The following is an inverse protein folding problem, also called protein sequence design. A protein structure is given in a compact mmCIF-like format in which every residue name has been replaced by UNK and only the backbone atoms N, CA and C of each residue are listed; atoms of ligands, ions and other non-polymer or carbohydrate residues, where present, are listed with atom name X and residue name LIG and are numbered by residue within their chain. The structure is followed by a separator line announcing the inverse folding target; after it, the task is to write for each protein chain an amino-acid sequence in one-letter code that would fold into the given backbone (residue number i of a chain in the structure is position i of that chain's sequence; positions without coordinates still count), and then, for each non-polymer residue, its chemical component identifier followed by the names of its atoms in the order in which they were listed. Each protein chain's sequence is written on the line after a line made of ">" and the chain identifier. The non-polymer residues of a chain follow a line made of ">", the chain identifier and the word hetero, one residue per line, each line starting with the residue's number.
data_IF_703242564077
#
_entry.id   IF_703242564077
#
_cell.length_a   1.000
_cell.length_b   1.000
_cell.length_c   1.000
_cell.angle_alpha   90.00
_cell.angle_beta   90.00
_cell.angle_gamma   90.00
#
_symmetry.space_group_name_H-M   'P 1'
#
loop_
_entity.id
_entity.type
_entity.pdbx_description
1 polymer ?
#
# COMPACT_ATOMS: atom_id res chain seq x y z
N UNK A 1 24.23 26.65 43.12
CA UNK A 1 23.46 25.56 43.50
C UNK A 1 22.21 26.36 42.41
N UNK A 2 22.11 26.19 41.53
CA UNK A 2 20.74 26.70 40.66
C UNK A 2 19.77 25.71 40.44
N UNK A 3 18.68 26.40 40.71
CA UNK A 3 17.38 25.47 41.32
C UNK A 3 16.87 26.07 39.61
N UNK A 4 16.23 24.79 39.14
CA UNK A 4 15.25 25.06 38.18
C UNK A 4 13.80 24.72 38.62
N UNK A 5 13.08 25.29 38.46
CA UNK A 5 11.51 25.31 39.08
C UNK A 5 10.42 24.97 37.17
N UNK A 6 10.25 24.11 37.07
CA UNK A 6 9.40 23.88 36.42
C UNK A 6 8.83 22.02 35.82
N UNK A 7 7.92 21.63 37.20
CA UNK A 7 7.30 20.44 37.37
C UNK A 7 6.28 20.60 36.08
N UNK A 8 6.87 20.67 34.67
CA UNK A 8 5.33 20.28 33.29
C UNK A 8 5.46 18.92 33.60
N UNK A 9 4.29 17.94 34.06
CA UNK A 9 3.92 17.24 34.21
C UNK A 9 3.00 17.09 33.16
N UNK A 10 4.00 15.91 31.69
CA UNK A 10 3.13 15.76 30.60
C UNK A 10 2.34 14.87 30.83
N UNK A 11 1.04 14.41 31.18
CA UNK A 11 -0.10 13.68 30.94
C UNK A 11 0.52 12.92 29.77
N UNK A 12 0.84 11.87 29.87
CA UNK A 12 0.62 10.58 28.40
C UNK A 12 -0.61 10.28 27.96
N UNK A 13 -0.82 10.39 26.63
CA UNK A 13 -2.25 10.73 25.78
C UNK A 13 -1.83 9.37 25.69
N UNK A 14 -2.92 8.62 26.16
CA UNK A 14 -3.24 7.09 26.10
C UNK A 14 -4.19 7.68 24.88
N UNK A 15 -3.50 7.15 23.72
CA UNK A 15 -3.69 6.72 22.44
C UNK A 15 -4.21 5.45 22.48
N UNK A 16 -5.62 5.22 22.87
CA UNK A 16 -6.27 3.82 22.08
C UNK A 16 -6.06 3.30 20.75
N UNK A 17 -4.66 2.38 20.47
CA UNK A 17 -4.94 2.12 19.42
C UNK A 17 -5.44 0.96 19.20
N UNK A 18 -7.12 1.82 18.53
CA UNK A 18 -8.02 0.80 18.00
C UNK A 18 -7.11 -0.09 16.54
N UNK A 19 -7.41 -1.21 16.63
CA UNK A 19 -7.27 -2.53 15.90
C UNK A 19 -7.78 -2.31 14.99
N UNK A 20 -8.26 -1.46 14.28
CA UNK A 20 -8.98 -1.49 12.69
C UNK A 20 -7.74 -1.52 12.21
N UNK A 21 -7.19 -3.02 11.58
CA UNK A 21 -6.18 -3.35 10.74
C UNK A 21 -6.66 -2.65 9.32
N UNK A 22 -6.14 -1.59 8.81
CA UNK A 22 -6.02 -0.93 7.59
C UNK A 22 -6.69 -2.17 6.78
N UNK A 23 -7.70 -1.94 6.08
CA UNK A 23 -8.48 -2.50 5.08
C UNK A 23 -7.68 -3.38 4.15
N UNK A 24 -7.22 -5.12 5.27
CA UNK A 24 -6.76 -6.33 3.93
C UNK A 24 -7.75 -6.36 3.34
N UNK A 25 -7.46 -5.80 1.81
CA UNK A 25 -8.33 -6.43 0.59
C UNK A 25 -7.60 -7.80 0.20
N UNK A 26 -7.56 -8.88 0.87
CA UNK A 26 -7.15 -10.43 0.09
C UNK A 26 -7.58 -10.12 -1.38
N UNK A 27 -6.91 -10.21 -2.33
CA UNK A 27 -7.53 -10.55 -3.84
C UNK A 27 -6.51 -11.62 -3.79
N UNK A 28 -7.01 -13.01 -4.06
CA UNK A 28 -6.56 -14.00 -3.98
C UNK A 28 -5.41 -14.11 -5.30
N UNK A 29 -4.36 -14.96 -4.63
CA UNK A 29 -2.97 -14.65 -6.13
C UNK A 29 -4.05 -15.78 -7.35
N UNK A 30 -4.12 -15.12 -7.89
CA UNK A 30 -4.47 -16.17 -9.29
C UNK A 30 -3.34 -17.07 -9.53
N UNK A 31 -4.12 -18.38 -9.80
CA UNK A 31 -3.54 -19.83 -9.92
C UNK A 31 -2.55 -19.86 -10.93
N UNK A 32 -2.29 -19.08 -11.97
CA UNK A 32 -1.51 -18.97 -13.16
C UNK A 32 0.22 -17.65 -13.19
N UNK A 33 -0.04 -17.60 -11.17
CA UNK A 33 1.31 -17.49 -10.74
C UNK A 33 1.50 -15.63 -11.35
N UNK A 34 0.79 -15.16 -11.91
CA UNK A 34 0.79 -13.83 -12.18
C UNK A 34 0.71 -12.91 -10.93
N UNK A 35 0.86 -12.13 -10.76
CA UNK A 35 0.66 -10.53 -9.65
C UNK A 35 -0.94 -10.47 -9.62
N UNK A 36 -1.70 -10.04 -8.83
CA UNK A 36 -2.93 -9.96 -8.94
C UNK A 36 -3.50 -8.67 -9.69
N UNK A 37 -2.65 -7.60 -9.28
CA UNK A 37 -2.60 -6.27 -9.85
C UNK A 37 -1.95 -6.31 -12.14
N UNK A 38 -1.86 -7.59 -12.47
CA UNK A 38 -0.49 -7.74 -13.67
C UNK A 38 -2.11 -7.37 -14.79
N UNK A 39 -3.00 -7.84 -15.17
CA UNK A 39 -4.39 -7.35 -15.68
C UNK A 39 -4.51 -5.70 -15.96
N UNK A 40 -4.68 -5.51 -14.65
CA UNK A 40 -4.29 -3.64 -14.48
C UNK A 40 -3.50 -3.43 -15.30
N UNK A 41 -2.37 -3.89 -14.61
CA UNK A 41 -1.04 -2.72 -15.05
C UNK A 41 -0.74 -2.85 -16.74
N UNK A 42 -1.18 -4.02 -17.31
CA UNK A 42 -1.09 -4.32 -18.53
C UNK A 42 -1.80 -3.40 -19.70
N UNK A 43 -3.19 -3.72 -18.75
CA UNK A 43 -4.63 -2.86 -19.16
C UNK A 43 -3.74 -1.06 -19.62
N UNK A 44 -3.29 -0.92 -18.66
CA UNK A 44 -3.19 0.81 -18.50
C UNK A 44 -1.58 1.05 -19.45
N UNK A 45 -0.89 -0.03 -19.43
CA UNK A 45 0.17 0.17 -20.52
C UNK A 45 -0.31 0.10 -21.74
N UNK A 46 -1.34 -0.86 -22.22
CA UNK A 46 -1.15 -1.56 -23.63
C UNK A 46 -2.77 -0.94 -24.27
N UNK A 47 -3.20 -0.67 -22.67
CA UNK A 47 -4.83 -0.85 -23.71
C UNK A 47 -5.85 -2.04 -23.92
N UNK A 48 -4.87 -3.05 -23.83
CA UNK A 48 -5.42 -4.32 -24.47
C UNK A 48 -6.27 -5.33 -23.28
N UNK A 49 -7.08 -5.77 -23.95
CA UNK A 49 -7.85 -7.00 -22.71
C UNK A 49 -6.87 -8.13 -22.54
N UNK A 50 -7.13 -9.32 -21.63
CA UNK A 50 -6.70 -10.28 -21.75
C UNK A 50 -7.78 -11.27 -22.58
N UNK A 51 -7.01 -12.10 -23.74
CA UNK A 51 -7.36 -12.80 -24.55
C UNK A 51 -8.59 -13.71 -24.58
N UNK A 52 -9.04 -14.17 -23.43
CA UNK A 52 -9.70 -14.70 -23.09
C UNK A 52 -10.96 -14.05 -22.29
N UNK A 53 -10.86 -12.71 -22.23
CA UNK A 53 -11.92 -12.14 -20.94
C UNK A 53 -13.30 -11.37 -21.87
N UNK A 54 -14.55 -11.79 -21.18
CA UNK A 54 -15.66 -11.55 -21.61
C UNK A 54 -15.54 -10.41 -21.29
N UNK A 55 -17.38 -10.22 -22.46
CA UNK A 55 -17.12 -8.63 -21.98
C UNK A 55 -17.78 -7.61 -20.87
N UNK A 56 -18.53 -8.89 -20.05
CA UNK A 56 -17.97 -8.62 -18.45
C UNK A 56 -17.07 -8.00 -17.81
N UNK A 57 -16.04 -9.43 -17.89
CA UNK A 57 -14.53 -8.51 -17.23
C UNK A 57 -14.29 -7.52 -17.69
N UNK A 58 -14.16 -7.46 -19.22
CA UNK A 58 -13.26 -6.29 -20.05
C UNK A 58 -14.15 -4.64 -19.21
N UNK A 59 -15.65 -5.03 -19.07
CA UNK A 59 -16.14 -3.85 -18.29
C UNK A 59 -15.35 -3.69 -17.20
N UNK A 60 -15.39 -4.47 -16.00
CA UNK A 60 -14.83 -4.70 -15.33
C UNK A 60 -13.21 -4.17 -14.58
N UNK A 61 -12.72 -5.18 -15.52
CA UNK A 61 -11.13 -4.28 -15.49
C UNK A 61 -11.20 -3.28 -15.82
N UNK A 62 -11.89 -2.20 -16.51
CA UNK A 62 -12.37 -1.12 -17.10
C UNK A 62 -12.45 -0.04 -16.07
N UNK A 63 -12.97 -0.29 -15.22
CA UNK A 63 -13.84 0.20 -13.76
C UNK A 63 -12.85 0.34 -12.55
N UNK A 64 -12.10 -0.84 -12.61
CA UNK A 64 -11.18 -1.32 -11.78
C UNK A 64 -9.80 -0.44 -12.22
N UNK A 65 -9.25 -0.50 -13.20
CA UNK A 65 -8.14 0.61 -13.67
C UNK A 65 -8.48 1.76 -13.07
N UNK A 66 -9.45 2.68 -13.07
CA UNK A 66 -9.80 3.63 -12.53
C UNK A 66 -8.90 4.13 -11.37
N UNK A 67 -9.27 3.31 -10.79
CA UNK A 67 -8.62 3.27 -9.28
C UNK A 67 -7.14 3.15 -9.36
N UNK A 68 -6.45 2.65 -10.73
CA UNK A 68 -5.10 3.22 -10.28
C UNK A 68 -4.45 3.61 -11.39
N UNK A 69 -3.36 3.92 -11.21
CA UNK A 69 -2.14 4.82 -11.93
C UNK A 69 -1.03 4.49 -11.95
N UNK A 70 -0.55 4.32 -13.84
CA UNK A 70 0.87 4.10 -13.90
C UNK A 70 1.43 4.47 -14.03
N UNK A 71 2.98 4.80 -13.17
CA UNK A 71 4.01 5.56 -13.76
C UNK A 71 5.26 4.96 -14.13
N UNK A 72 5.62 5.05 -15.34
CA UNK A 72 6.69 3.92 -15.71
C UNK A 72 6.21 2.57 -15.25
N UNK A 73 6.97 1.90 -14.67
CA UNK A 73 7.06 0.45 -14.11
C UNK A 73 6.24 0.14 -12.94
N UNK A 74 5.83 1.21 -12.11
CA UNK A 74 5.32 1.13 -10.99
C UNK A 74 3.69 1.73 -10.74
N UNK A 75 3.18 0.87 -10.34
CA UNK A 75 1.53 0.86 -10.17
C UNK A 75 1.14 1.55 -8.97
N UNK A 76 0.28 2.53 -8.57
CA UNK A 76 -0.23 3.02 -7.56
C UNK A 76 -1.34 2.60 -7.58
N UNK A 77 -2.32 3.04 -6.43
CA UNK A 77 -3.91 2.58 -6.26
C UNK A 77 -3.83 4.17 -5.66
N UNK A 78 -5.02 4.85 -6.38
CA UNK A 78 -5.88 5.79 -5.44
C UNK A 78 -6.67 5.54 -4.44
N UNK A 79 -6.57 6.34 -3.11
CA UNK A 79 -7.07 6.36 -1.97
C UNK A 79 -7.57 7.68 -1.70
N UNK A 80 -8.73 7.02 -1.31
CA UNK A 80 -10.55 8.48 -1.16
C UNK A 80 -9.92 9.82 -0.51
N UNK A 81 -8.26 9.82 0.27
CA UNK A 81 -7.49 11.24 0.90
C UNK A 81 -6.62 11.86 -0.68
N UNK A 82 -6.74 11.04 -1.08
CA UNK A 82 -5.98 11.79 -2.56
C UNK A 82 -4.92 11.35 -2.46
N UNK A 83 -4.72 10.01 -1.62
CA UNK A 83 -3.00 9.31 -2.04
C UNK A 83 -2.67 8.57 -2.95
N UNK A 84 -1.54 8.25 -2.68
CA UNK A 84 -0.99 7.25 -3.49
C UNK A 84 -0.26 5.76 -3.24
N UNK A 85 -0.75 4.44 -2.78
CA UNK A 85 -0.07 3.30 -2.31
C UNK A 85 0.63 2.95 -3.76
N UNK A 86 1.66 2.35 -3.10
CA UNK A 86 1.98 1.82 -4.26
C UNK A 86 2.49 0.55 -4.21
N UNK A 87 1.58 -0.56 -5.69
CA UNK A 87 1.56 -1.89 -5.37
C UNK A 87 3.16 -2.11 -5.26
N UNK A 88 2.99 -3.71 -4.79
CA UNK A 88 3.95 -3.98 -4.53
C UNK A 88 4.23 -5.30 -4.60
N UNK A 89 4.90 -6.32 -5.14
CA UNK A 89 4.74 -8.03 -5.62
C UNK A 89 5.11 -8.55 -4.17
N UNK A 90 4.38 -9.59 -3.43
CA UNK A 90 4.64 -10.53 -1.86
C UNK A 90 6.67 -10.49 -2.11
N UNK A 91 7.31 -10.69 -2.73
CA UNK A 91 8.43 -10.68 -2.42
C UNK A 91 8.96 -9.49 -2.17
N UNK A 92 8.66 -8.11 -2.89
CA UNK A 92 9.20 -6.96 -2.29
C UNK A 92 8.48 -6.49 -0.75
N UNK A 93 7.31 -6.80 -0.80
CA UNK A 93 6.73 -6.32 0.36
C UNK A 93 7.17 -7.32 1.81
N UNK A 94 7.31 -8.87 1.39
CA UNK A 94 8.20 -9.34 2.54
C UNK A 94 9.65 -8.38 3.23
N UNK A 95 10.53 -8.23 1.79
CA UNK A 95 11.58 -7.50 2.24
C UNK A 95 11.67 -5.86 2.69
N UNK A 96 10.28 -5.23 2.21
CA UNK A 96 9.87 -3.75 3.09
C UNK A 96 9.57 -4.83 4.49
N UNK A 97 8.66 -5.35 4.87
CA UNK A 97 8.18 -5.53 6.01
C UNK A 97 9.42 -5.81 7.24
N UNK A 98 10.56 -6.64 6.00
CA UNK A 98 11.67 -7.44 7.70
C UNK A 98 12.65 -5.70 7.76
N UNK A 99 12.55 -5.09 6.21
CA UNK A 99 13.61 -3.69 6.41
C UNK A 99 12.20 -2.75 8.23
N UNK A 100 11.05 -2.75 7.68
CA UNK A 100 10.77 -2.22 8.69
C UNK A 100 10.61 -2.61 10.19
N UNK A 101 10.85 -4.05 10.41
CA UNK A 101 11.06 -4.91 11.66
C UNK A 101 12.61 -4.51 11.80
N UNK A 102 13.64 -4.43 11.26
CA UNK A 102 14.73 -5.06 11.58
C UNK A 102 15.16 -3.52 11.84
N UNK A 103 14.79 -2.29 11.63
CA UNK A 103 14.73 -0.80 12.01
C UNK A 103 16.18 0.39 11.01
N UNK A 104 15.95 -0.67 10.22
CA UNK A 104 16.95 0.12 8.73
C UNK A 104 16.16 0.79 7.86
N UNK A 105 14.98 1.79 8.58
CA UNK A 105 14.71 2.90 7.68
C UNK A 105 15.61 3.98 8.49
N UNK A 106 15.93 4.68 7.63
CA UNK A 106 16.76 5.96 7.06
C UNK A 106 15.66 7.09 8.34
N UNK A 107 15.91 8.07 8.81
CA UNK A 107 15.29 8.23 10.06
C UNK A 107 14.39 9.48 9.69
N UNK A 108 13.81 9.52 8.41
CA UNK A 108 13.80 10.80 7.71
C UNK A 108 11.68 9.87 7.86
N UNK A 109 11.53 8.94 7.41
CA UNK A 109 9.81 8.06 7.81
C UNK A 109 10.07 7.36 8.96
N UNK A 110 8.93 7.60 9.15
CA UNK A 110 8.38 6.65 10.57
C UNK A 110 7.98 5.14 10.17
N UNK A 111 8.56 4.42 10.34
CA UNK A 111 8.11 2.73 10.11
C UNK A 111 6.67 2.55 10.22
N UNK A 112 5.59 3.27 10.67
CA UNK A 112 4.17 3.40 10.74
C UNK A 112 3.78 3.86 9.74
N UNK A 113 4.42 5.46 9.04
CA UNK A 113 4.16 5.75 8.09
C UNK A 113 3.76 5.49 6.93
N UNK A 114 5.65 3.98 6.67
CA UNK A 114 6.27 3.52 5.55
C UNK A 114 4.77 2.45 5.85
N UNK A 115 4.43 1.56 6.47
CA UNK A 115 3.58 0.07 6.47
C UNK A 115 2.37 0.89 5.99
N UNK A 116 1.65 2.11 6.18
CA UNK A 116 0.51 2.40 5.82
C UNK A 116 0.93 2.85 4.39
N UNK A 117 1.71 3.15 3.62
CA UNK A 117 1.69 4.08 2.23
C UNK A 117 2.54 2.66 0.97
N UNK A 118 2.34 1.34 1.71
CA UNK A 118 2.56 0.06 0.57
C UNK A 118 1.40 -0.63 0.82
N UNK A 119 0.79 -0.93 -0.21
CA UNK A 119 -0.17 -2.03 -0.61
C UNK A 119 0.43 -3.49 -1.02
N UNK A 120 0.46 -3.84 0.62
CA UNK A 120 0.69 -5.49 0.15
C UNK A 120 -0.51 -5.96 0.11
N UNK A 121 -0.34 -7.35 -0.87
CA UNK A 121 -1.36 -8.35 -1.07
C UNK A 121 -0.68 -9.36 -1.34
#
# INVERSE_FOLDING_TARGET
>A
MIQHPDKNYIDPIEVEIRDQHVYYFHIDEEPDGKQWYYDIKKFLATREYPENATNGQNRALRRLANHFFLNGEILYRRTLDIGLLRCVNTAKATRLLEEIHAGTCEPHINKFTLAKKILIA
#
